data_IF_700742380756
#
_entry.id   IF_700742380756
#
_cell.length_a   1.000
_cell.length_b   1.000
_cell.length_c   1.000
_cell.angle_alpha   90.00
_cell.angle_beta   90.00
_cell.angle_gamma   90.00
#
_symmetry.space_group_name_H-M   'P 1'
#
loop_
_entity.id
_entity.type
_entity.pdbx_description
1 polymer ?
#
# COMPACT_ATOMS: atom_id res chain seq x y z
N UNK A 1 15.28 -23.51 -17.16
CA UNK A 1 15.94 -22.50 -16.10
C UNK A 1 14.38 -22.01 -15.86
N UNK A 2 14.24 -22.66 -14.35
CA UNK A 2 13.24 -22.04 -13.78
C UNK A 2 12.57 -20.89 -13.62
N UNK A 3 11.77 -20.38 -13.85
CA UNK A 3 11.44 -18.69 -13.97
C UNK A 3 11.23 -18.23 -12.74
N UNK A 4 10.66 -19.02 -11.59
CA UNK A 4 10.38 -19.19 -10.33
C UNK A 4 11.30 -19.11 -9.12
N UNK A 5 12.52 -19.62 -9.59
CA UNK A 5 13.98 -19.89 -9.04
C UNK A 5 15.00 -18.69 -9.94
N UNK A 6 14.44 -17.71 -10.34
CA UNK A 6 15.53 -16.52 -11.09
C UNK A 6 15.38 -15.15 -10.17
N UNK A 7 16.48 -14.89 -9.91
CA UNK A 7 17.25 -13.30 -9.06
C UNK A 7 16.12 -12.70 -9.43
N UNK A 8 15.39 -12.58 -10.93
CA UNK A 8 15.34 -11.41 -11.69
C UNK A 8 13.62 -11.04 -11.53
N UNK A 9 13.40 -13.16 -10.79
CA UNK A 9 11.52 -13.20 -10.64
C UNK A 9 10.93 -12.31 -9.80
N UNK A 10 11.31 -11.49 -8.93
CA UNK A 10 10.57 -10.15 -8.21
C UNK A 10 10.39 -9.11 -9.28
N UNK A 11 11.79 -8.64 -10.15
CA UNK A 11 11.87 -7.19 -10.99
C UNK A 11 10.10 -7.86 -12.16
N UNK A 12 10.44 -9.29 -12.52
CA UNK A 12 9.40 -9.37 -13.51
C UNK A 12 8.18 -9.80 -13.03
N UNK A 13 7.77 -9.79 -11.84
CA UNK A 13 6.44 -9.35 -11.04
C UNK A 13 5.99 -7.89 -11.37
N UNK A 14 7.13 -7.27 -10.35
CA UNK A 14 6.83 -5.50 -10.39
C UNK A 14 6.41 -5.15 -12.17
N UNK A 15 7.17 -5.68 -13.08
CA UNK A 15 7.09 -5.01 -14.67
C UNK A 15 5.80 -5.84 -15.13
N UNK A 16 5.33 -6.87 -14.72
CA UNK A 16 3.69 -7.09 -15.36
C UNK A 16 2.86 -6.27 -14.06
N UNK A 17 3.17 -6.09 -13.56
CA UNK A 17 2.11 -5.05 -12.34
C UNK A 17 1.98 -3.88 -12.55
N UNK A 18 3.02 -3.30 -13.19
CA UNK A 18 3.30 -1.74 -13.67
C UNK A 18 2.92 -1.47 -15.09
N UNK A 19 2.44 -2.38 -15.82
CA UNK A 19 2.85 -3.11 -17.29
C UNK A 19 1.30 -2.44 -17.79
N UNK A 20 0.11 -2.56 -17.40
CA UNK A 20 -0.73 -2.38 -17.32
C UNK A 20 -1.60 -0.85 -17.23
N UNK A 21 -0.83 -0.14 -15.84
CA UNK A 21 -1.16 1.00 -15.59
C UNK A 21 -0.48 1.78 -16.24
N UNK A 22 0.96 1.79 -16.80
CA UNK A 22 1.65 2.51 -17.50
C UNK A 22 0.98 2.36 -19.15
N UNK A 23 0.58 1.32 -19.88
CA UNK A 23 -0.08 1.36 -21.13
C UNK A 23 -1.22 1.85 -21.15
N UNK A 24 -2.15 1.89 -20.02
CA UNK A 24 -3.66 2.62 -19.76
C UNK A 24 -3.38 4.24 -19.88
N UNK A 25 -2.50 4.94 -19.03
CA UNK A 25 -1.97 5.65 -18.69
C UNK A 25 -2.60 6.99 -20.08
N UNK A 26 -2.56 6.24 -21.03
CA UNK A 26 -2.47 7.51 -21.86
C UNK A 26 -3.58 7.51 -22.79
N UNK A 27 -4.75 6.39 -22.16
CA UNK A 27 -5.95 6.33 -22.85
C UNK A 27 -6.73 7.69 -22.37
N UNK A 28 -7.46 8.08 -23.74
CA UNK A 28 -7.85 9.42 -23.69
C UNK A 28 -9.02 10.12 -22.62
N UNK A 29 -9.95 8.93 -22.41
CA UNK A 29 -11.11 8.30 -20.88
C UNK A 29 -10.56 9.05 -19.56
N UNK A 30 -9.35 8.34 -19.34
CA UNK A 30 -8.56 8.75 -17.62
C UNK A 30 -7.36 9.48 -17.78
N UNK A 31 -6.29 9.70 -18.83
CA UNK A 31 -5.21 10.39 -19.26
C UNK A 31 -4.89 10.45 -17.73
N UNK A 32 -4.77 9.52 -17.54
CA UNK A 32 -4.11 9.28 -15.97
C UNK A 32 -2.06 10.11 -16.09
N UNK A 33 -1.57 10.08 -17.03
CA UNK A 33 -0.20 10.27 -17.60
C UNK A 33 -0.20 12.09 -16.37
N UNK A 34 -1.34 12.68 -16.99
CA UNK A 34 -1.75 14.02 -16.68
C UNK A 34 -1.56 14.15 -14.98
N UNK A 35 -1.41 13.14 -14.69
CA UNK A 35 -2.07 13.27 -12.99
C UNK A 35 -0.34 12.70 -12.12
N UNK A 36 0.73 12.37 -13.14
CA UNK A 36 1.87 12.01 -12.45
C UNK A 36 3.05 13.07 -11.95
N UNK A 37 2.83 14.56 -12.40
CA UNK A 37 3.11 15.65 -11.71
C UNK A 37 2.96 15.62 -9.98
N UNK A 38 1.20 15.24 -10.09
CA UNK A 38 1.26 14.93 -8.71
C UNK A 38 1.27 13.74 -7.63
N UNK A 39 1.13 13.09 -8.57
CA UNK A 39 1.30 11.53 -7.73
C UNK A 39 2.73 11.44 -7.66
N UNK A 40 3.58 11.71 -8.49
CA UNK A 40 5.17 11.19 -8.11
C UNK A 40 5.46 11.87 -6.67
N UNK A 41 5.15 13.10 -6.54
CA UNK A 41 5.67 13.66 -5.37
C UNK A 41 4.87 12.80 -3.93
N UNK A 42 3.58 12.68 -3.87
CA UNK A 42 2.84 11.47 -3.18
C UNK A 42 3.43 10.55 -2.78
N UNK A 43 3.91 9.66 -4.10
CA UNK A 43 4.57 8.18 -3.95
C UNK A 43 6.04 8.76 -3.05
N UNK A 44 6.70 9.77 -3.35
CA UNK A 44 7.78 10.10 -2.16
C UNK A 44 7.74 10.45 -1.00
N UNK A 45 7.02 11.37 -0.47
CA UNK A 45 6.23 11.63 0.78
C UNK A 45 5.68 10.18 1.54
N UNK A 46 5.09 9.29 0.68
CA UNK A 46 4.71 7.93 1.02
C UNK A 46 5.74 6.89 1.55
N UNK A 47 7.05 7.36 0.49
CA UNK A 47 8.56 6.14 0.75
C UNK A 47 9.64 7.11 1.71
N UNK A 48 9.27 8.34 2.00
CA UNK A 48 9.92 8.85 3.10
C UNK A 48 9.22 8.45 4.78
N UNK A 49 8.18 8.27 4.31
CA UNK A 49 7.45 7.69 5.99
C UNK A 49 8.17 5.96 5.76
N UNK A 50 7.72 5.41 4.88
CA UNK A 50 7.12 3.84 4.99
C UNK A 50 8.38 3.10 4.64
N UNK A 51 9.65 3.65 3.90
CA UNK A 51 10.80 3.30 3.91
C UNK A 51 11.90 2.80 4.93
N UNK A 52 11.66 3.60 5.49
CA UNK A 52 12.60 4.06 6.87
C UNK A 52 12.19 2.63 7.77
N UNK A 53 10.57 2.26 7.75
CA UNK A 53 10.18 1.85 8.60
C UNK A 53 10.62 0.51 8.19
N UNK A 54 10.24 -0.08 6.90
CA UNK A 54 11.32 -0.99 6.51
C UNK A 54 12.21 -1.67 6.45
N UNK A 55 13.27 -0.60 6.35
CA UNK A 55 14.68 -0.81 6.98
C UNK A 55 14.84 -1.43 8.11
N UNK A 56 13.76 -0.73 9.28
CA UNK A 56 14.28 -1.00 10.62
C UNK A 56 14.01 -2.71 10.57
N UNK A 57 12.55 -2.59 9.92
CA UNK A 57 11.97 -3.90 10.31
C UNK A 57 12.26 -5.01 9.92
N UNK A 58 13.14 -4.73 8.84
CA UNK A 58 14.56 -5.92 8.00
C UNK A 58 15.65 -5.91 9.42
N UNK A 59 16.12 -5.06 9.69
CA UNK A 59 16.99 -4.82 10.73
C UNK A 59 16.63 -5.85 12.23
N UNK A 60 15.42 -5.82 12.37
CA UNK A 60 15.11 -6.18 13.56
C UNK A 60 14.84 -7.54 13.31
N UNK A 61 14.64 -8.31 12.40
CA UNK A 61 14.10 -9.61 11.12
C UNK A 61 13.00 -9.75 11.55
N UNK A 62 12.44 -8.92 11.24
CA UNK A 62 10.38 -9.44 11.12
C UNK A 62 10.87 -9.93 9.72
N UNK A 63 11.14 -9.47 9.23
CA UNK A 63 11.23 -10.21 7.92
C UNK A 63 12.81 -10.13 7.30
N UNK A 64 12.69 -10.98 6.67
CA UNK A 64 14.49 -11.32 5.66
C UNK A 64 13.83 -11.59 4.51
N UNK A 65 15.03 -11.14 3.44
CA UNK A 65 14.85 -11.83 1.91
C UNK A 65 15.92 -12.89 1.38
N UNK A 66 15.83 -13.37 0.57
CA UNK A 66 16.02 -14.94 0.35
C UNK A 66 17.21 -14.51 -0.97
N UNK A 67 18.50 -14.25 -0.58
CA UNK A 67 19.87 -13.81 -1.20
C UNK A 67 19.68 -14.33 -2.84
N UNK A 68 19.49 -15.80 -3.08
CA UNK A 68 19.43 -16.78 -4.00
C UNK A 68 18.46 -15.94 -5.03
N UNK A 69 17.38 -15.66 -4.56
CA UNK A 69 16.33 -14.61 -5.40
C UNK A 69 15.72 -13.66 -5.25
N UNK A 70 16.72 -12.45 -5.23
CA UNK A 70 16.83 -11.14 -5.33
C UNK A 70 18.32 -11.33 -5.97
N UNK A 71 18.26 -9.75 -6.91
CA UNK A 71 19.06 -9.51 -8.15
C UNK A 71 20.70 -9.42 -7.36
N UNK A 72 20.82 -9.04 -6.29
CA UNK A 72 21.56 -9.02 -4.99
C UNK A 72 22.30 -7.91 -4.38
N UNK A 73 21.72 -6.59 -5.43
CA UNK A 73 22.22 -5.10 -4.86
C UNK A 73 21.52 -4.97 -4.03
N UNK A 74 21.81 -4.40 -2.80
CA UNK A 74 21.08 -4.07 -1.50
C UNK A 74 21.63 -2.20 -0.86
N UNK A 75 20.16 -1.84 -0.83
CA UNK A 75 20.48 -0.39 -0.38
C UNK A 75 19.66 0.01 1.05
N UNK A 76 20.66 0.33 2.03
CA UNK A 76 20.25 0.19 3.15
C UNK A 76 19.36 -0.88 3.88
N UNK A 77 20.01 -2.13 3.78
CA UNK A 77 19.74 -3.40 3.69
C UNK A 77 18.42 -3.77 2.87
N UNK A 78 17.70 -3.71 2.18
CA UNK A 78 16.48 -3.71 1.72
C UNK A 78 17.38 -4.00 -0.15
N UNK A 79 16.91 -4.69 -0.75
CA UNK A 79 17.05 -5.26 -1.80
C UNK A 79 15.97 -4.04 -2.73
N UNK A 80 17.33 -3.77 -3.86
CA UNK A 80 16.75 -2.39 -4.93
C UNK A 80 15.45 -3.01 -5.43
N UNK A 81 14.50 -4.34 -5.67
CA UNK A 81 13.42 -4.89 -5.68
C UNK A 81 12.55 -4.04 -5.19
N UNK A 82 13.00 -4.24 -3.63
CA UNK A 82 11.91 -3.37 -2.58
C UNK A 82 11.67 -1.78 -2.75
N UNK A 83 12.76 -1.28 -3.54
CA UNK A 83 12.24 0.41 -3.62
C UNK A 83 11.58 0.42 -4.92
N UNK A 84 11.67 -0.64 -5.45
CA UNK A 84 10.72 -0.14 -6.78
C UNK A 84 9.28 -1.10 -6.28
N UNK A 85 9.58 -1.67 -5.43
CA UNK A 85 7.71 -1.99 -5.14
C UNK A 85 7.12 -0.87 -4.47
N UNK A 86 7.87 -0.32 -3.48
CA UNK A 86 7.24 1.20 -2.91
C UNK A 86 6.79 2.12 -4.02
N UNK A 87 7.71 1.94 -5.36
CA UNK A 87 7.22 2.87 -6.28
C UNK A 87 5.39 2.55 -6.96
N UNK A 88 6.17 0.77 -7.55
CA UNK A 88 4.88 0.42 -8.76
C UNK A 88 3.18 0.20 -7.74
N UNK A 89 3.57 -0.40 -6.65
CA UNK A 89 2.43 -0.81 -6.37
C UNK A 89 1.39 0.58 -5.67
N UNK A 90 2.04 1.82 -5.12
CA UNK A 90 1.25 2.48 -5.09
C UNK A 90 0.77 3.39 -6.28
N UNK A 91 2.02 3.34 -7.34
CA UNK A 91 1.55 3.95 -8.68
C UNK A 91 0.14 3.06 -9.01
N UNK A 92 0.18 1.88 -8.95
CA UNK A 92 -0.54 0.69 -9.58
C UNK A 92 -2.09 1.07 -9.15
N UNK A 93 -1.85 1.26 -7.94
CA UNK A 93 -2.97 1.59 -7.09
C UNK A 93 -3.60 2.68 -7.33
N UNK A 94 -3.42 3.72 -7.17
CA UNK A 94 -3.73 5.31 -8.18
C UNK A 94 -4.55 5.04 -9.06
N UNK A 95 -3.52 4.40 -10.02
CA UNK A 95 -4.37 3.90 -11.31
C UNK A 95 -5.64 3.51 -10.73
N UNK A 96 -5.89 2.82 -9.89
CA UNK A 96 -7.11 1.88 -9.65
C UNK A 96 -7.89 3.34 -9.39
N UNK A 97 -7.35 4.01 -8.39
CA UNK A 97 -8.03 5.23 -7.64
C UNK A 97 -8.51 5.77 -8.51
N UNK A 98 -7.99 6.03 -10.34
CA UNK A 98 -8.14 7.36 -10.76
C UNK A 98 -9.07 6.83 -11.53
N UNK A 99 -9.14 5.38 -11.83
CA UNK A 99 -10.15 4.62 -12.77
C UNK A 99 -11.41 5.01 -12.41
N UNK A 100 -11.80 4.52 -10.77
CA UNK A 100 -13.07 4.35 -9.86
C UNK A 100 -13.27 6.07 -10.45
N UNK A 101 -13.01 7.11 -9.53
CA UNK A 101 -13.49 8.09 -9.66
C UNK A 101 -13.99 8.36 -11.14
N UNK A 102 -13.15 8.49 -11.82
CA UNK A 102 -13.57 8.47 -13.60
C UNK A 102 -15.35 7.48 -13.79
N UNK A 103 -15.24 6.04 -13.24
CA UNK A 103 -16.62 5.16 -13.67
C UNK A 103 -17.26 5.62 -12.73
N UNK A 104 -17.01 5.78 -11.33
CA UNK A 104 -18.03 6.28 -10.58
C UNK A 104 -17.61 6.96 -9.97
N UNK A 105 -18.97 7.73 -10.14
CA UNK A 105 -19.27 8.87 -8.97
C UNK A 105 -19.40 8.49 -8.00
N UNK A 106 -18.69 8.45 -7.12
CA UNK A 106 -18.72 7.89 -5.70
C UNK A 106 -19.14 9.19 -4.76
N UNK A 107 -20.74 8.58 -4.11
CA UNK A 107 -21.40 10.22 -3.64
C UNK A 107 -20.12 10.17 -2.25
N UNK A 108 -20.16 11.11 -1.21
CA UNK A 108 -19.29 11.41 -0.03
C UNK A 108 -19.93 10.32 0.76
N UNK A 109 -18.87 9.87 1.50
CA UNK A 109 -18.68 8.58 2.90
C UNK A 109 -19.92 9.22 3.65
N UNK A 110 -21.09 7.96 3.84
CA UNK A 110 -22.34 8.28 4.85
C UNK A 110 -21.74 8.42 6.18
N UNK A 111 -22.66 8.79 7.17
CA UNK A 111 -22.13 8.97 8.55
C UNK A 111 -21.70 7.17 9.33
N UNK A 112 -22.52 6.39 8.83
CA UNK A 112 -22.10 4.48 8.84
C UNK A 112 -20.74 4.48 8.43
N UNK A 113 -20.52 4.58 7.13
CA UNK A 113 -19.04 4.30 6.79
C UNK A 113 -18.04 5.17 7.80
N UNK A 114 -18.08 6.54 8.37
CA UNK A 114 -17.54 6.66 9.40
C UNK A 114 -17.52 6.40 10.90
N UNK A 115 -18.82 5.82 11.10
CA UNK A 115 -18.45 5.61 12.41
C UNK A 115 -18.16 3.65 12.14
N UNK A 116 -18.07 3.45 11.53
CA UNK A 116 -17.81 1.98 10.80
C UNK A 116 -15.70 2.10 10.79
N UNK A 117 -15.45 3.42 9.96
CA UNK A 117 -14.13 3.42 10.11
C UNK A 117 -13.78 3.73 11.79
N UNK A 118 -14.07 4.29 12.87
CA UNK A 118 -14.09 4.40 13.86
C UNK A 118 -13.73 2.75 14.97
N UNK A 119 -14.73 2.27 14.53
CA UNK A 119 -14.84 1.27 15.24
C UNK A 119 -14.07 0.12 14.65
N UNK A 120 -13.63 0.13 13.66
CA UNK A 120 -12.40 -0.76 12.68
C UNK A 120 -11.14 -0.30 13.83
N UNK A 121 -11.11 1.23 13.65
CA UNK A 121 -10.02 1.89 14.25
C UNK A 121 -9.56 1.39 15.59
N UNK A 122 -10.67 1.92 16.66
CA UNK A 122 -10.38 1.27 18.21
C UNK A 122 -10.53 -0.05 17.91
N UNK A 123 -10.90 -1.22 17.53
CA UNK A 123 -10.53 -2.72 17.14
C UNK A 123 -9.19 -2.93 16.86
N UNK A 124 -8.34 -2.08 15.78
CA UNK A 124 -7.18 -2.25 15.50
C UNK A 124 -6.19 -2.03 16.88
N UNK A 125 -6.64 -0.82 17.44
CA UNK A 125 -5.78 -0.40 19.01
C UNK A 125 -5.54 -1.72 20.04
N UNK A 126 -6.94 -1.30 20.44
CA UNK A 126 -6.79 -3.33 20.87
C UNK A 126 -6.30 -4.48 20.84
N UNK A 127 -6.36 -4.83 19.39
CA UNK A 127 -5.64 -5.57 18.86
C UNK A 127 -4.12 -5.60 19.00
N UNK A 128 -3.68 -4.47 18.97
CA UNK A 128 -2.36 -4.11 18.82
C UNK A 128 -1.72 -3.92 20.29
N UNK A 129 -2.52 -3.86 21.25
CA UNK A 129 -2.27 -3.72 23.06
C UNK A 129 -2.50 -5.33 22.95
N UNK A 130 -3.33 -5.99 22.67
CA UNK A 130 -3.15 -7.58 23.14
C UNK A 130 -1.80 -8.18 22.26
N UNK A 131 -1.63 -7.56 21.14
CA UNK A 131 -0.50 -8.53 20.52
C UNK A 131 0.70 -7.56 20.68
N UNK A 132 1.04 -6.83 22.07
CA UNK A 132 2.46 -6.03 22.14
C UNK A 132 3.25 -6.50 22.00
N UNK A 133 3.70 -8.13 22.24
CA UNK A 133 4.80 -8.80 21.58
C UNK A 133 5.09 -8.92 20.43
N UNK A 134 4.09 -8.86 18.90
CA UNK A 134 4.37 -9.01 17.89
C UNK A 134 4.72 -8.20 17.75
N UNK A 135 5.67 -7.57 16.84
CA UNK A 135 6.44 -6.17 16.91
C UNK A 135 5.32 -5.40 15.67
N UNK A 136 5.64 -6.54 14.47
CA UNK A 136 4.36 -6.11 13.30
C UNK A 136 3.24 -5.84 13.50
N UNK A 137 2.78 -6.95 14.17
CA UNK A 137 1.26 -6.31 14.49
C UNK A 137 0.88 -5.38 15.17
N UNK A 138 1.57 -5.41 16.36
CA UNK A 138 1.66 -3.99 17.17
C UNK A 138 1.71 -2.96 16.90
N UNK A 139 3.24 -2.80 16.10
CA UNK A 139 3.04 -1.81 14.79
C UNK A 139 1.90 -1.08 14.12
N UNK A 140 1.79 -1.80 12.76
CA UNK A 140 0.49 -1.75 11.90
C UNK A 140 -0.57 -1.53 12.49
N UNK A 141 -1.19 -2.65 13.31
CA UNK A 141 -2.21 -1.90 14.13
C UNK A 141 -2.68 -0.93 14.73
N UNK A 142 -1.71 -0.50 15.60
CA UNK A 142 -1.57 0.89 16.35
C UNK A 142 -1.89 2.17 15.48
N UNK A 143 -0.87 2.48 14.42
CA UNK A 143 -0.61 2.91 13.25
C UNK A 143 -2.15 3.07 12.24
N UNK A 144 -2.58 1.98 11.82
CA UNK A 144 -3.58 2.10 11.34
C UNK A 144 -4.79 2.52 11.91
N UNK A 145 -5.07 2.13 13.31
CA UNK A 145 -6.06 2.18 14.08
C UNK A 145 -5.94 3.54 14.62
N UNK A 146 -5.13 4.94 14.76
CA UNK A 146 -4.69 6.23 14.98
C UNK A 146 -5.34 6.56 13.52
N UNK A 147 -4.89 6.30 12.16
CA UNK A 147 -5.21 6.44 11.19
C UNK A 147 -6.48 6.63 11.19
N UNK A 148 -7.37 5.68 10.89
CA UNK A 148 -9.06 5.73 10.97
C UNK A 148 -9.46 6.29 11.95
N UNK A 149 -8.69 6.51 13.23
CA UNK A 149 -9.67 7.70 14.39
C UNK A 149 -9.43 9.08 13.40
N UNK A 150 -8.35 9.07 13.12
CA UNK A 150 -7.73 10.30 12.73
C UNK A 150 -9.19 10.69 11.29
N UNK A 151 -9.49 9.99 10.58
CA UNK A 151 -10.28 10.10 9.38
C UNK A 151 -11.60 10.00 9.72
N UNK A 152 -12.01 9.46 10.38
CA UNK A 152 -13.08 9.50 11.42
C UNK A 152 -13.26 11.13 11.77
N UNK A 153 -12.12 11.72 12.61
CA UNK A 153 -12.44 13.21 13.02
C UNK A 153 -11.91 14.01 12.29
N UNK A 154 -11.55 13.66 10.87
CA UNK A 154 -11.54 15.11 9.61
C UNK A 154 -12.26 14.79 8.55
N UNK A 155 -12.91 13.70 8.54
CA UNK A 155 -14.05 12.98 7.37
C UNK A 155 -13.45 13.72 5.99
N UNK A 156 -12.35 13.24 5.88
CA UNK A 156 -12.03 13.78 4.45
C UNK A 156 -13.02 13.10 3.27
N UNK A 157 -13.38 13.85 2.43
CA UNK A 157 -14.35 13.75 1.17
C UNK A 157 -14.04 12.55 0.43
N UNK A 158 -12.44 12.41 0.27
CA UNK A 158 -12.11 11.34 -0.61
C UNK A 158 -11.85 9.85 -0.24
N UNK A 159 -12.39 9.84 1.04
CA UNK A 159 -12.52 8.52 2.22
C UNK A 159 -13.31 7.28 1.56
N UNK A 160 -14.42 7.63 1.14
CA UNK A 160 -15.11 6.78 0.16
C UNK A 160 -14.91 5.65 -1.14
N UNK A 161 -14.07 6.96 -1.49
CA UNK A 161 -13.41 6.16 -2.88
C UNK A 161 -12.02 6.00 -2.57
N UNK A 162 -11.34 6.21 -1.70
CA UNK A 162 -10.17 5.05 -0.86
C UNK A 162 -10.81 3.96 -0.64
N UNK A 163 -11.97 3.78 0.14
CA UNK A 163 -12.43 2.81 0.95
C UNK A 163 -12.35 1.18 -0.71
N UNK A 164 -12.95 1.27 -1.60
CA UNK A 164 -13.14 1.19 -2.95
C UNK A 164 -11.93 0.64 -3.32
N UNK A 165 -11.13 1.95 -3.87
CA UNK A 165 -9.90 1.20 -4.61
C UNK A 165 -9.13 0.59 -3.13
N UNK A 166 -8.97 0.72 -2.02
CA UNK A 166 -8.11 -0.43 -1.47
C UNK A 166 -8.79 -1.72 -1.01
N UNK A 167 -10.26 -1.56 -1.11
CA UNK A 167 -10.60 -3.61 -1.54
C UNK A 167 -10.58 -3.65 -2.41
N UNK A 168 -10.66 -3.17 -3.70
CA UNK A 168 -10.34 -3.24 -5.31
C UNK A 168 -8.75 -3.98 -5.56
N UNK A 169 -7.89 -2.82 -4.86
CA UNK A 169 -6.68 -3.58 -4.81
C UNK A 169 -6.28 -4.34 -4.00
N UNK A 170 -6.71 -5.01 -2.86
CA UNK A 170 -6.41 -6.42 -2.26
C UNK A 170 -6.42 -7.53 -3.18
N UNK A 171 -6.71 -7.71 -4.02
CA UNK A 171 -7.14 -9.09 -4.65
C UNK A 171 -5.66 -8.76 -5.85
N UNK A 172 -5.21 -8.03 -6.75
CA UNK A 172 -3.88 -7.96 -7.33
C UNK A 172 -2.58 -7.79 -6.23
N UNK A 173 -2.54 -7.06 -5.00
CA UNK A 173 -2.03 -6.95 -4.28
C UNK A 173 -1.41 -8.16 -3.63
N UNK A 174 -2.56 -9.32 -3.32
CA UNK A 174 -2.62 -10.41 -2.59
C UNK A 174 -1.80 -11.47 -3.59
N UNK A 175 -2.42 -11.13 -4.91
CA UNK A 175 -1.44 -11.93 -5.83
C UNK A 175 -0.35 -11.41 -5.97
N UNK A 176 0.28 -10.67 -5.99
CA UNK A 176 2.10 -10.26 -5.99
C UNK A 176 2.50 -10.48 -5.10
N UNK A 177 1.87 -10.13 -3.53
CA UNK A 177 2.64 -10.48 -2.53
C UNK A 177 2.63 -12.20 -2.08
N UNK A 178 1.75 -12.44 -2.51
CA UNK A 178 1.85 -14.33 -2.66
C UNK A 178 2.69 -14.79 -3.55
N UNK A 179 3.00 -14.24 -4.93
CA UNK A 179 4.18 -14.26 -5.59
C UNK A 179 5.39 -14.66 -4.81
N UNK A 180 5.93 -13.51 -4.13
CA UNK A 180 7.15 -12.78 -3.10
C UNK A 180 7.04 -13.99 -1.77
N UNK A 181 5.96 -14.17 -1.68
CA UNK A 181 6.11 -15.23 -0.04
C UNK A 181 5.81 -16.45 -0.47
N UNK A 182 6.20 -16.62 -1.61
CA UNK A 182 5.79 -18.42 -1.60
C UNK A 182 5.10 -19.25 -2.12
N UNK A 183 3.67 -18.22 -2.00
CA UNK A 183 1.94 -18.87 -2.21
C UNK A 183 2.33 -19.71 -3.54
N UNK A 184 2.73 -19.66 -4.56
CA UNK A 184 2.82 -19.87 -5.77
C UNK A 184 3.87 -19.94 -6.41
N UNK A 185 5.21 -20.43 -5.48
CA UNK A 185 6.65 -20.60 -6.10
C UNK A 185 6.85 -21.30 -4.90
N UNK A 186 7.81 -22.63 -5.14
CA UNK A 186 8.53 -23.24 -4.56
C UNK A 186 9.28 -22.78 -3.16
N UNK A 187 10.04 -21.51 -3.22
CA UNK A 187 10.86 -20.90 -2.70
C UNK A 187 10.10 -19.43 -2.65
N UNK A 188 10.17 -18.65 -1.07
CA UNK A 188 10.13 -17.41 -0.75
C UNK A 188 10.85 -16.38 -1.36
N UNK A 189 10.52 -15.34 -1.60
CA UNK A 189 11.00 -14.49 -1.62
C UNK A 189 11.51 -13.32 -0.70
N UNK A 190 10.25 -13.19 0.20
CA UNK A 190 10.14 -12.52 1.64
C UNK A 190 9.87 -13.61 2.39
N UNK A 191 10.52 -13.63 3.39
CA UNK A 191 10.15 -14.29 4.40
C UNK A 191 10.08 -14.26 5.81
N UNK A 192 9.27 -14.67 6.64
CA UNK A 192 8.50 -13.67 7.94
C UNK A 192 9.03 -14.57 9.15
N UNK A 193 9.13 -13.79 10.29
CA UNK A 193 9.60 -14.12 11.38
C UNK A 193 8.28 -14.38 11.98
N UNK A 194 7.93 -15.68 12.40
CA UNK A 194 6.46 -15.96 13.70
C UNK A 194 6.77 -16.04 14.54
N UNK A 195 8.01 -14.98 14.88
CA UNK A 195 7.87 -14.32 16.67
C UNK A 195 7.30 -12.82 16.18
N UNK A 196 7.18 -12.22 15.30
CA UNK A 196 6.53 -10.89 15.06
C UNK A 196 5.67 -10.85 14.56
N UNK A 197 3.94 -12.12 14.02
CA UNK A 197 3.31 -11.41 13.41
C UNK A 197 2.54 -12.52 14.54
N UNK A 198 1.24 -12.66 14.13
CA UNK A 198 -0.23 -13.36 14.94
C UNK A 198 0.43 -14.88 14.46
N UNK A 199 0.42 -15.36 13.42
CA UNK A 199 0.38 -16.39 12.56
C UNK A 199 -0.84 -16.61 11.78
N UNK A 200 -1.76 -16.04 11.94
CA UNK A 200 -2.77 -16.17 10.67
C UNK A 200 -2.33 -15.17 9.49
N UNK A 201 -2.70 -16.09 8.44
CA UNK A 201 -1.98 -16.19 6.84
C UNK A 201 -3.30 -16.29 5.79
N UNK A 202 -3.42 -15.81 4.89
CA UNK A 202 -4.40 -15.60 3.34
C UNK A 202 -3.25 -16.26 2.52
N UNK A 203 -2.54 -17.48 2.01
CA UNK A 203 -1.90 -18.18 2.07
C UNK A 203 -0.89 -18.13 2.60
N UNK A 204 0.30 -17.80 1.82
CA UNK A 204 1.69 -17.82 2.80
C UNK A 204 2.07 -16.44 3.71
N UNK A 205 0.72 -15.11 2.86
CA UNK A 205 0.71 -13.89 3.38
C UNK A 205 0.42 -13.56 4.79
N UNK A 206 0.77 -12.93 5.47
CA UNK A 206 0.27 -12.40 6.63
C UNK A 206 -0.79 -11.68 6.76
N UNK A 207 -1.78 -11.51 7.54
CA UNK A 207 -2.87 -10.90 7.89
C UNK A 207 -2.29 -9.48 8.04
N UNK A 208 -1.26 -9.35 8.40
CA UNK A 208 -0.63 -7.98 8.77
C UNK A 208 -0.68 -6.99 7.66
N UNK A 209 -0.36 -7.95 6.61
CA UNK A 209 -0.22 -7.28 5.23
C UNK A 209 -1.27 -6.82 4.27
N UNK A 210 -2.10 -7.17 4.84
CA UNK A 210 -3.30 -6.23 4.36
C UNK A 210 -3.64 -4.83 5.03
N UNK A 211 -2.90 -4.72 6.46
CA UNK A 211 -3.23 -3.49 7.24
C UNK A 211 -1.78 -2.67 6.88
N UNK A 212 -1.20 -3.60 6.51
CA UNK A 212 0.32 -2.34 6.11
C UNK A 212 0.06 -1.70 4.53
N UNK A 213 -0.78 -2.82 3.57
CA UNK A 213 -0.96 -2.24 2.88
C UNK A 213 -2.15 -0.71 2.34
N UNK A 214 -2.96 -1.05 3.93
CA UNK A 214 -3.96 -0.29 3.82
C UNK A 214 -3.11 1.26 4.35
N UNK A 215 -1.91 0.97 4.96
CA UNK A 215 -1.71 2.34 5.36
C UNK A 215 -0.57 3.24 4.50
N UNK A 216 0.29 2.20 3.38
CA UNK A 216 0.96 2.62 2.36
C UNK A 216 -0.30 3.31 1.52
N UNK A 217 -1.07 2.81 1.02
CA UNK A 217 -2.17 3.07 0.20
C UNK A 217 -2.96 4.75 0.68
N UNK A 218 -3.05 4.34 1.83
CA UNK A 218 -3.86 6.04 2.64
C UNK A 218 -3.05 6.95 2.99
N UNK A 219 -1.74 7.09 3.45
CA UNK A 219 -0.69 7.65 3.05
C UNK A 219 -0.62 8.08 1.61
N UNK A 220 -0.19 7.28 0.52
CA UNK A 220 -0.02 8.21 -0.23
C UNK A 220 -1.23 8.71 -1.27
N UNK A 221 -2.81 7.86 -1.09
CA UNK A 221 -3.98 8.74 -0.89
C UNK A 221 -3.88 10.38 -0.52
N UNK A 222 -3.85 10.05 1.06
CA UNK A 222 -3.91 11.51 1.55
C UNK A 222 -2.86 12.63 1.09
N UNK A 223 -1.66 12.23 0.72
CA UNK A 223 -0.63 13.04 0.34
C UNK A 223 -1.05 13.14 -1.41
N UNK A 224 -1.61 12.70 -1.81
CA UNK A 224 -1.92 13.26 -3.97
C UNK A 224 -3.39 14.20 -3.29
N UNK A 225 -4.26 13.79 -2.32
CA UNK A 225 -5.48 14.45 -2.36
C UNK A 225 -4.60 15.83 -1.59
N UNK A 226 -3.61 16.14 -1.22
CA UNK A 226 -3.35 17.23 -0.21
C UNK A 226 -2.80 18.07 -1.55
N UNK A 227 -1.86 17.55 -2.35
CA UNK A 227 -1.27 18.44 -3.05
C UNK A 227 -1.80 18.21 -4.31
N UNK A 228 -2.75 17.80 -5.00
CA UNK A 228 -4.01 18.33 -5.61
C UNK A 228 -4.82 19.72 -5.05
N UNK A 229 -4.68 19.55 -4.28
CA UNK A 229 -5.74 20.55 -3.10
C UNK A 229 -4.96 22.22 -3.22
N UNK A 230 -3.27 21.74 -3.20
CA UNK A 230 -2.62 23.39 -3.41
C UNK A 230 -2.57 23.57 -4.40
N UNK A 231 -2.51 22.75 -5.95
CA UNK A 231 -2.69 22.89 -7.07
C UNK A 231 -3.56 23.35 -7.95
N UNK A 232 -5.03 23.77 -6.98
CA UNK A 232 -6.14 24.30 -7.09
C UNK A 232 -6.00 25.91 -7.22
N UNK A 233 -6.08 26.88 -8.00
CA UNK A 233 -5.98 27.89 -7.68
C UNK A 233 -7.07 28.68 -6.39
N UNK A 234 -6.67 29.81 -6.20
CA UNK A 234 -7.57 30.40 -5.25
C UNK A 234 -8.88 30.97 -5.93
N UNK A 235 -8.85 31.00 -6.92
CA UNK A 235 -9.86 31.92 -7.84
C UNK A 235 -11.22 31.07 -7.53
N UNK A 236 -11.62 29.75 -7.20
CA UNK A 236 -12.67 29.26 -6.85
C UNK A 236 -13.07 28.79 -5.50
N UNK A 237 -12.26 29.32 -4.58
CA UNK A 237 -13.01 29.43 -3.00
C UNK A 237 -13.80 30.37 -2.54
N UNK A 238 -14.32 31.44 -3.52
CA UNK A 238 -15.00 32.92 -3.06
C UNK A 238 -16.02 32.65 -3.92
N UNK A 239 -16.72 31.62 -4.02
CA UNK A 239 -17.79 31.34 -4.75
C UNK A 239 -19.16 29.96 -4.32
N UNK A 240 -18.97 29.56 -3.12
CA UNK A 240 -19.59 28.39 -2.86
C UNK A 240 -20.23 28.86 -1.05
#
# INVERSE_FOLDING_TARGET
MDLFNSRYFYFIVLAITISYPILRSFEKRIEFYKSWNLLLPAICIMMIIHVPIDIVFTKLGVWSFNHNLVYGFFLADLPIEEWFFFIIIPFACLFIYKVLKYFFKISTASKLTYNLTLLCGIILVILAIFFYDKIYTSFYFSISGATMILIYLKKPYWWKDFLFMYLLSLAPFLLVNGMLTGSFTNNAIVIYNESHIIGLRILNIPIEDTIYCFEILVTVVAAYEYIKSLAKPLSIQNNQ
#
